data_IF_530573414103
#
_entry.id   IF_530573414103
#
_cell.length_a   1.000
_cell.length_b   1.000
_cell.length_c   1.000
_cell.angle_alpha   90.00
_cell.angle_beta   90.00
_cell.angle_gamma   90.00
#
_symmetry.space_group_name_H-M   'P 1'
#
loop_
_entity.id
_entity.type
_entity.pdbx_description
1 polymer ?
#
# COMPACT_ATOMS: atom_id res chain seq x y z
N UNK A 1 9.12 14.67 34.83
CA UNK A 1 10.46 14.13 34.07
C UNK A 1 10.60 14.42 32.26
N UNK A 2 11.69 14.62 31.92
CA UNK A 2 11.55 14.02 30.64
C UNK A 2 11.13 12.82 30.27
N UNK A 3 10.53 12.46 29.62
CA UNK A 3 9.87 11.21 28.78
C UNK A 3 11.08 10.72 28.41
N UNK A 4 12.03 9.40 28.15
CA UNK A 4 12.91 8.76 27.32
C UNK A 4 12.97 8.51 26.31
N UNK A 5 13.41 8.66 24.92
CA UNK A 5 13.06 7.92 23.84
C UNK A 5 13.77 6.29 23.94
N UNK A 6 12.53 5.65 23.65
CA UNK A 6 12.71 4.59 23.86
C UNK A 6 13.13 3.52 22.60
N UNK A 7 13.90 2.38 22.44
CA UNK A 7 15.01 2.14 21.30
C UNK A 7 14.49 0.72 21.94
N UNK A 8 14.01 -0.65 20.74
CA UNK A 8 13.65 -1.17 20.90
C UNK A 8 14.57 -2.56 19.85
N UNK A 9 15.74 -2.97 20.31
CA UNK A 9 17.08 -4.00 19.68
C UNK A 9 15.95 -5.27 19.13
N UNK A 10 15.90 -5.49 18.06
CA UNK A 10 15.55 -6.77 17.68
C UNK A 10 16.77 -7.45 17.21
N UNK A 11 16.53 -8.71 16.45
CA UNK A 11 17.47 -9.69 16.19
C UNK A 11 17.04 -10.99 16.60
N UNK A 12 17.66 -11.38 15.86
CA UNK A 12 17.56 -13.61 16.41
C UNK A 12 18.77 -13.58 17.51
N UNK A 13 18.39 -14.53 18.63
CA UNK A 13 19.27 -14.75 19.42
C UNK A 13 20.21 -15.77 18.76
N UNK A 14 21.49 -15.16 18.71
CA UNK A 14 22.87 -16.28 18.47
C UNK A 14 23.75 -15.66 18.53
N UNK A 15 25.03 -16.23 19.24
CA UNK A 15 26.00 -15.56 19.71
C UNK A 15 26.95 -14.78 18.55
N UNK A 16 26.70 -14.98 17.63
CA UNK A 16 27.14 -14.02 16.73
C UNK A 16 26.73 -12.25 17.15
N UNK A 17 25.72 -12.18 17.36
CA UNK A 17 24.96 -10.94 17.69
C UNK A 17 25.35 -10.69 18.89
N UNK A 18 25.68 -11.06 19.93
CA UNK A 18 25.02 -10.23 21.49
C UNK A 18 26.19 -9.82 21.44
N UNK A 19 27.77 -9.34 21.05
CA UNK A 19 28.34 -8.13 21.19
C UNK A 19 27.90 -6.79 21.11
N UNK A 20 27.15 -7.13 19.34
CA UNK A 20 26.85 -5.96 18.94
C UNK A 20 25.82 -5.45 19.33
N UNK A 21 24.48 -6.15 20.12
CA UNK A 21 23.87 -5.79 20.84
C UNK A 21 23.92 -5.33 22.12
N UNK A 22 24.75 -6.09 22.65
CA UNK A 22 24.99 -5.41 24.27
C UNK A 22 25.67 -4.18 23.94
N UNK A 23 26.68 -3.98 23.48
CA UNK A 23 27.39 -2.99 22.69
C UNK A 23 25.88 -1.85 22.67
N UNK A 24 25.31 -1.33 21.26
CA UNK A 24 24.14 -0.78 21.01
C UNK A 24 23.53 -0.43 22.11
N UNK A 25 23.16 -2.11 23.61
CA UNK A 25 22.52 -1.48 24.34
C UNK A 25 23.29 -0.22 25.57
N UNK A 26 24.54 -0.85 25.78
CA UNK A 26 25.04 0.15 26.56
C UNK A 26 25.47 1.76 26.03
N UNK A 27 25.69 1.69 25.01
CA UNK A 27 26.02 3.26 24.37
C UNK A 27 24.17 4.07 24.22
N UNK A 28 22.95 3.37 23.71
CA UNK A 28 22.26 3.64 23.75
C UNK A 28 21.77 4.21 25.28
N UNK A 29 22.08 3.37 26.28
CA UNK A 29 21.81 3.63 27.53
C UNK A 29 23.01 5.27 28.26
N UNK A 30 24.28 4.81 27.75
CA UNK A 30 25.03 6.04 27.98
C UNK A 30 24.31 7.10 27.39
N UNK A 31 23.62 7.51 26.17
CA UNK A 31 23.17 8.56 25.73
C UNK A 31 22.26 9.14 25.93
N UNK A 32 21.35 8.71 26.87
CA UNK A 32 20.29 8.71 27.93
C UNK A 32 18.84 8.08 27.57
N UNK A 33 19.32 7.18 26.40
CA UNK A 33 17.83 6.51 25.96
C UNK A 33 17.24 5.82 26.98
N UNK A 34 16.17 4.69 27.02
CA UNK A 34 15.68 3.72 27.23
C UNK A 34 15.84 2.83 26.27
N UNK A 35 16.92 1.87 26.20
CA UNK A 35 16.83 0.59 25.04
C UNK A 35 16.58 0.00 25.82
N UNK A 36 15.87 -1.26 24.66
CA UNK A 36 14.84 -2.54 25.25
C UNK A 36 15.48 -3.66 24.53
N UNK A 37 15.49 -4.67 25.73
CA UNK A 37 15.94 -6.14 24.81
C UNK A 37 15.76 -7.32 25.75
N UNK A 38 15.16 -8.15 24.92
CA UNK A 38 14.99 -9.11 25.42
C UNK A 38 15.67 -9.78 26.81
N UNK A 39 16.85 -10.02 26.93
CA UNK A 39 18.10 -10.54 27.57
C UNK A 39 18.33 -9.89 28.99
N UNK A 40 17.92 -8.56 28.61
CA UNK A 40 17.91 -7.28 29.57
C UNK A 40 17.25 -6.53 30.36
N UNK A 41 15.98 -6.35 29.72
CA UNK A 41 15.03 -5.35 30.34
C UNK A 41 14.09 -5.96 30.85
N UNK A 42 13.28 -7.61 30.03
CA UNK A 42 12.44 -7.73 30.15
C UNK A 42 12.04 -9.62 30.04
N UNK A 43 12.91 -10.31 29.36
CA UNK A 43 13.14 -11.57 29.57
C UNK A 43 13.94 -12.54 31.21
N UNK A 44 13.61 -13.78 31.47
CA UNK A 44 12.21 -14.00 31.00
C UNK A 44 11.35 -14.27 31.73
N UNK A 45 9.78 -14.27 31.25
CA UNK A 45 8.42 -14.16 31.50
C UNK A 45 8.04 -15.34 32.57
N UNK A 46 7.05 -15.33 33.58
CA UNK A 46 6.00 -16.39 34.04
C UNK A 46 5.52 -16.86 32.62
N UNK A 47 5.53 -18.17 33.17
CA UNK A 47 4.76 -19.39 32.52
C UNK A 47 3.43 -19.10 31.57
N UNK A 48 2.71 -17.72 31.67
CA UNK A 48 0.96 -17.57 31.31
C UNK A 48 1.30 -16.54 30.45
N UNK A 49 2.21 -15.57 29.76
CA UNK A 49 2.55 -15.10 29.11
C UNK A 49 2.98 -14.99 27.47
N UNK A 50 2.05 -15.37 26.84
CA UNK A 50 2.75 -15.62 25.18
C UNK A 50 3.68 -14.31 24.93
N UNK A 51 5.25 -15.07 25.07
CA UNK A 51 6.53 -14.69 25.29
C UNK A 51 6.68 -13.48 23.75
N UNK A 52 5.97 -14.15 22.48
CA UNK A 52 5.91 -13.32 21.26
C UNK A 52 5.39 -11.93 21.81
N UNK A 53 3.82 -11.93 22.22
CA UNK A 53 3.06 -11.14 22.28
C UNK A 53 3.65 -10.06 23.10
N UNK A 54 4.43 -10.15 24.19
CA UNK A 54 5.29 -9.38 25.21
C UNK A 54 6.51 -8.89 24.10
N UNK A 55 7.25 -9.39 23.26
CA UNK A 55 7.95 -8.66 22.71
C UNK A 55 7.35 -7.21 21.38
N UNK A 56 6.10 -7.92 20.90
CA UNK A 56 5.51 -7.47 20.28
C UNK A 56 4.65 -5.54 20.90
N UNK A 57 4.53 -6.08 22.19
CA UNK A 57 4.02 -4.72 23.07
C UNK A 57 5.11 -3.76 23.30
N UNK A 58 6.28 -4.23 23.69
CA UNK A 58 7.48 -3.88 23.70
C UNK A 58 8.00 -3.15 22.45
N UNK A 59 7.58 -3.46 21.35
CA UNK A 59 7.55 -2.64 19.56
C UNK A 59 6.80 -1.77 19.96
N UNK A 60 5.84 -1.74 19.97
CA UNK A 60 4.21 -1.07 20.16
C UNK A 60 4.86 0.26 21.42
N UNK A 61 5.46 -0.17 22.47
CA UNK A 61 5.70 1.45 23.15
C UNK A 61 6.93 1.73 22.75
N UNK A 62 8.05 1.09 21.85
CA UNK A 62 9.00 2.30 21.44
C UNK A 62 8.94 3.11 20.32
N UNK A 63 10.29 4.21 20.34
CA UNK A 63 10.11 5.29 19.40
C UNK A 63 10.61 4.58 18.46
N UNK A 64 11.89 4.14 18.55
CA UNK A 64 12.39 3.79 17.48
C UNK A 64 12.86 2.58 17.94
N UNK A 65 13.17 1.78 16.05
CA UNK A 65 13.15 -0.01 16.29
C UNK A 65 14.43 0.28 15.45
N UNK A 66 15.70 -1.09 16.07
CA UNK A 66 16.80 -1.80 15.59
C UNK A 66 17.04 -2.92 14.73
N UNK A 67 16.54 -3.64 14.23
CA UNK A 67 17.03 -4.89 13.40
C UNK A 67 17.97 -4.79 13.23
N UNK A 68 18.61 -5.70 13.82
CA UNK A 68 20.02 -6.51 13.15
C UNK A 68 19.89 -7.43 12.57
N UNK A 69 19.96 -8.11 11.19
CA UNK A 69 19.91 -9.42 10.29
C UNK A 69 21.27 -10.04 10.26
N UNK A 70 21.40 -11.02 10.61
CA UNK A 70 22.42 -12.37 10.12
C UNK A 70 22.08 -13.19 9.53
N UNK A 71 22.57 -14.79 9.57
CA UNK A 71 22.37 -15.82 8.72
C UNK A 71 21.07 -16.51 8.98
N UNK A 72 20.73 -16.45 10.29
CA UNK A 72 19.63 -16.98 11.09
C UNK A 72 17.88 -16.66 10.83
N UNK A 73 16.77 -17.00 10.30
CA UNK A 73 15.58 -16.31 10.28
C UNK A 73 15.04 -16.32 11.44
N UNK A 74 15.04 -17.18 12.66
CA UNK A 74 14.77 -17.44 14.02
C UNK A 74 13.51 -18.12 14.07
N UNK A 75 12.91 -18.23 15.76
CA UNK A 75 11.87 -19.33 15.55
C UNK A 75 10.30 -18.83 15.02
N UNK A 76 10.06 -19.79 14.17
CA UNK A 76 8.81 -19.47 13.66
C UNK A 76 7.36 -19.64 14.60
N UNK A 77 5.97 -18.79 13.83
CA UNK A 77 5.49 -18.70 14.63
C UNK A 77 4.26 -19.47 13.97
N UNK A 78 2.78 -20.14 14.19
CA UNK A 78 1.81 -20.63 13.25
C UNK A 78 1.44 -20.11 12.60
N UNK A 79 1.79 -18.47 12.35
CA UNK A 79 1.18 -17.73 10.72
C UNK A 79 2.38 -17.79 9.87
N UNK A 80 2.97 -18.58 9.98
CA UNK A 80 4.42 -18.79 8.95
C UNK A 80 5.55 -17.64 8.98
N UNK A 81 5.28 -16.60 9.75
CA UNK A 81 6.46 -15.50 10.40
C UNK A 81 7.10 -15.93 11.36
N UNK A 82 8.73 -15.50 11.72
CA UNK A 82 9.63 -15.73 12.21
C UNK A 82 9.20 -14.47 13.19
N UNK A 83 9.38 -14.59 14.51
CA UNK A 83 9.31 -13.50 15.97
C UNK A 83 9.86 -12.21 15.42
N UNK A 84 11.20 -12.36 15.01
CA UNK A 84 11.80 -11.13 14.44
C UNK A 84 11.16 -10.26 13.51
N UNK A 85 10.37 -11.14 12.34
CA UNK A 85 10.09 -10.84 11.36
C UNK A 85 8.48 -10.08 12.13
N UNK A 86 7.72 -10.79 12.73
CA UNK A 86 6.36 -9.99 13.43
C UNK A 86 6.94 -8.64 13.97
N UNK A 87 7.88 -8.36 14.61
CA UNK A 87 8.85 -7.76 15.33
C UNK A 87 9.01 -6.15 14.77
N UNK A 88 9.37 -6.73 12.75
CA UNK A 88 9.32 -5.56 11.84
C UNK A 88 8.48 -5.34 11.38
N UNK A 89 7.65 -6.16 11.26
CA UNK A 89 5.79 -5.78 10.55
C UNK A 89 5.15 -4.31 11.78
N UNK A 90 5.28 -5.11 13.00
CA UNK A 90 4.51 -4.16 14.29
C UNK A 90 5.22 -2.75 13.92
N UNK A 91 6.39 -3.21 14.53
CA UNK A 91 6.97 -1.60 14.24
C UNK A 91 6.81 -0.67 13.13
N UNK A 92 6.78 -1.62 11.25
CA UNK A 92 6.31 -0.85 10.25
C UNK A 92 5.07 -0.22 10.47
N UNK A 93 4.15 -1.08 10.88
CA UNK A 93 2.55 -0.63 11.01
C UNK A 93 2.59 0.12 11.97
N UNK A 94 2.80 0.26 13.02
CA UNK A 94 2.80 1.31 13.68
C UNK A 94 3.56 2.81 13.59
N UNK A 95 4.64 2.96 12.68
CA UNK A 95 4.78 3.97 11.97
C UNK A 95 6.53 4.69 12.60
N UNK A 96 7.07 3.35 13.15
CA UNK A 96 8.11 3.88 13.78
C UNK A 96 9.18 4.22 12.77
N UNK A 97 9.90 5.07 13.90
CA UNK A 97 11.81 5.26 13.21
C UNK A 97 12.23 3.99 13.24
N UNK A 98 12.89 3.79 11.69
CA UNK A 98 13.40 1.96 11.85
C UNK A 98 14.46 2.37 11.49
N UNK A 99 15.56 1.88 12.09
CA UNK A 99 17.01 1.25 11.58
C UNK A 99 17.28 -0.28 11.78
N UNK A 100 17.80 -0.20 10.21
CA UNK A 100 17.89 -1.86 9.28
C UNK A 100 18.64 -1.91 9.38
N UNK A 101 19.98 -3.30 9.77
CA UNK A 101 20.72 -3.37 9.45
C UNK A 101 21.27 -4.76 8.60
N UNK A 102 21.82 -5.21 8.01
CA UNK A 102 22.04 -6.28 7.63
C UNK A 102 23.52 -7.08 7.59
N UNK A 103 24.13 -7.94 7.63
CA UNK A 103 25.42 -8.58 6.93
C UNK A 103 25.94 -8.26 5.82
N UNK A 104 26.65 -7.60 5.19
CA UNK A 104 27.05 -7.35 4.01
C UNK A 104 27.32 -8.39 2.82
N UNK A 105 27.65 -9.78 3.54
CA UNK A 105 27.92 -10.69 2.39
C UNK A 105 26.36 -10.90 2.00
N UNK A 106 25.37 -11.10 3.33
CA UNK A 106 24.06 -11.52 2.42
C UNK A 106 22.80 -10.38 1.79
N UNK A 107 23.31 -9.49 1.62
CA UNK A 107 22.63 -8.16 1.13
C UNK A 107 23.35 -8.51 -0.51
N UNK A 108 24.48 -8.33 0.11
CA UNK A 108 25.14 -8.95 -1.39
C UNK A 108 24.60 -9.73 -2.59
N UNK A 109 24.73 -10.80 -1.79
CA UNK A 109 23.58 -12.01 -2.24
C UNK A 109 22.79 -12.09 -2.59
N UNK A 110 21.80 -11.11 -1.86
CA UNK A 110 20.21 -11.16 -1.87
C UNK A 110 20.62 -10.22 -3.69
N UNK A 111 20.98 -9.26 -3.69
CA UNK A 111 20.87 -8.29 -4.95
C UNK A 111 21.60 -9.34 -5.73
N UNK A 112 22.74 -9.82 -5.68
CA UNK A 112 23.09 -10.51 -6.77
C UNK A 112 22.86 -11.86 -7.69
N UNK A 113 22.12 -12.44 -7.22
CA UNK A 113 21.15 -14.13 -7.01
C UNK A 113 19.70 -14.18 -6.64
N UNK A 114 19.88 -14.15 -5.37
CA UNK A 114 18.96 -14.71 -4.86
C UNK A 114 17.14 -13.90 -5.36
N UNK A 115 17.26 -12.43 -5.15
CA UNK A 115 16.07 -11.46 -5.76
C UNK A 115 15.58 -12.16 -6.94
N UNK A 116 16.46 -12.46 -7.85
CA UNK A 116 15.62 -12.64 -9.23
C UNK A 116 15.21 -14.17 -9.25
N UNK A 117 15.49 -14.71 -8.25
CA UNK A 117 15.49 -16.40 -8.02
C UNK A 117 13.98 -15.91 -7.68
N UNK A 118 13.59 -15.25 -6.80
CA UNK A 118 12.61 -14.89 -5.69
C UNK A 118 11.07 -14.56 -6.59
N UNK A 119 12.08 -13.72 -7.70
CA UNK A 119 10.45 -12.94 -8.16
C UNK A 119 10.41 -13.85 -9.47
N UNK A 120 11.56 -14.52 -9.99
CA UNK A 120 10.86 -15.55 -11.16
C UNK A 120 10.02 -16.88 -10.50
N UNK A 121 9.89 -17.25 -9.09
CA UNK A 121 9.06 -18.17 -8.58
C UNK A 121 8.22 -17.54 -8.57
N UNK A 122 7.77 -16.42 -7.93
CA UNK A 122 6.79 -15.57 -7.48
C UNK A 122 5.77 -15.53 -8.56
N UNK A 123 6.51 -14.78 -9.49
CA UNK A 123 5.55 -14.75 -10.73
C UNK A 123 4.78 -15.91 -11.57
N UNK A 124 5.78 -17.12 -11.83
CA UNK A 124 5.39 -18.47 -12.12
C UNK A 124 4.37 -19.04 -11.03
N UNK A 125 4.54 -18.92 -9.77
CA UNK A 125 3.77 -19.26 -8.91
C UNK A 125 2.49 -18.94 -9.40
N UNK A 126 2.25 -16.95 -8.78
CA UNK A 126 0.89 -16.12 -9.34
C UNK A 126 0.11 -17.07 -10.64
N UNK A 127 1.12 -17.45 -11.85
CA UNK A 127 0.49 -17.62 -13.25
C UNK A 127 -0.22 -18.95 -12.95
N UNK A 128 -0.03 -19.57 -12.05
CA UNK A 128 -0.56 -21.05 -11.69
C UNK A 128 -1.73 -21.25 -10.59
N UNK A 129 -1.32 -20.84 -9.61
CA UNK A 129 -2.19 -20.42 -8.82
C UNK A 129 -3.32 -19.15 -8.44
N UNK A 130 -2.61 -18.12 -9.19
CA UNK A 130 -3.60 -16.95 -9.01
C UNK A 130 -4.22 -16.53 -7.89
N UNK A 131 -2.48 -16.56 -7.29
CA UNK A 131 -2.47 -16.05 -5.53
C UNK A 131 -0.80 -15.76 -5.51
N UNK A 132 0.17 -15.03 -4.60
CA UNK A 132 1.25 -14.68 -4.25
C UNK A 132 1.41 -16.25 -3.45
N UNK A 133 2.63 -16.53 -3.47
CA UNK A 133 2.86 -17.47 -2.29
C UNK A 133 3.26 -17.48 -1.24
N UNK A 134 3.08 -17.88 0.05
CA UNK A 134 2.91 -17.87 1.10
C UNK A 134 4.67 -18.01 1.87
N UNK A 135 5.03 -17.27 2.58
CA UNK A 135 6.53 -17.53 3.27
C UNK A 135 7.06 -18.76 3.25
N UNK A 136 5.93 -19.77 3.25
CA UNK A 136 6.44 -21.31 3.57
C UNK A 136 6.84 -21.86 2.36
N UNK A 137 6.44 -21.30 1.32
CA UNK A 137 6.05 -21.98 -0.04
C UNK A 137 7.55 -21.09 -0.88
N UNK A 138 7.73 -19.77 -0.19
CA UNK A 138 9.17 -19.23 -0.67
C UNK A 138 10.27 -20.13 0.04
N UNK A 139 10.42 -20.09 1.18
CA UNK A 139 10.64 -20.77 2.20
C UNK A 139 11.28 -22.47 1.82
N UNK A 140 10.00 -22.82 1.19
CA UNK A 140 10.14 -24.54 0.68
C UNK A 140 11.07 -24.45 -1.23
N UNK A 141 10.53 -23.60 -1.61
CA UNK A 141 11.52 -23.31 -3.11
C UNK A 141 12.86 -22.81 -3.01
N UNK A 142 13.04 -22.17 -2.16
CA UNK A 142 14.65 -21.53 -1.64
C UNK A 142 15.50 -22.91 -1.33
N UNK A 143 14.85 -23.60 -0.33
CA UNK A 143 15.49 -24.81 0.29
C UNK A 143 15.71 -25.83 -0.79
N UNK A 144 14.57 -25.93 -1.79
CA UNK A 144 15.14 -26.67 -2.76
C UNK A 144 16.29 -26.11 -3.68
N UNK A 145 15.89 -25.03 -3.92
CA UNK A 145 17.01 -24.35 -4.93
C UNK A 145 18.12 -24.53 -4.88
N UNK A 146 18.49 -24.49 -3.10
CA UNK A 146 19.66 -24.35 -2.79
C UNK A 146 20.79 -25.99 -3.20
N UNK A 147 19.77 -26.57 -2.85
CA UNK A 147 20.15 -28.33 -2.75
C UNK A 147 20.25 -28.41 -4.51
N UNK A 148 19.72 -27.82 -4.86
CA UNK A 148 20.09 -28.15 -6.74
C UNK A 148 20.89 -27.51 -7.18
N UNK A 149 21.09 -25.84 -6.69
CA UNK A 149 21.94 -25.21 -7.19
C UNK A 149 22.82 -24.46 -5.97
N UNK A 150 24.09 -25.28 -5.43
CA UNK A 150 24.62 -24.52 -4.43
C UNK A 150 24.89 -23.10 -4.41
N UNK A 151 25.52 -22.95 -5.73
CA UNK A 151 26.09 -21.86 -6.58
C UNK A 151 25.35 -20.39 -6.11
N UNK A 152 24.13 -20.80 -6.68
CA UNK A 152 23.67 -19.70 -6.80
C UNK A 152 22.93 -19.77 -5.38
N UNK A 153 22.64 -20.45 -4.33
CA UNK A 153 21.75 -20.49 -2.71
C UNK A 153 22.63 -20.83 -1.80
N UNK A 154 23.05 -19.96 -0.85
CA UNK A 154 23.96 -20.66 0.13
C UNK A 154 23.18 -21.94 0.76
N UNK A 155 24.13 -23.46 1.43
CA UNK A 155 22.91 -24.04 2.38
C UNK A 155 22.03 -23.74 3.34
N UNK A 156 21.59 -24.33 3.99
CA UNK A 156 20.61 -24.03 4.83
C UNK A 156 21.40 -24.02 6.23
N UNK A 157 22.33 -24.85 6.27
CA UNK A 157 23.24 -24.78 7.22
C UNK A 157 24.50 -23.30 7.40
N UNK A 158 24.61 -22.47 6.61
CA UNK A 158 25.04 -21.67 6.49
C UNK A 158 24.46 -19.95 6.54
N UNK A 159 23.23 -20.72 5.52
CA UNK A 159 22.17 -18.95 5.76
C UNK A 159 20.78 -19.79 5.69
N UNK A 160 19.97 -19.42 6.96
CA UNK A 160 18.58 -19.80 6.93
C UNK A 160 17.79 -19.46 5.70
N UNK A 161 17.13 -20.20 5.16
CA UNK A 161 16.49 -19.71 3.86
C UNK A 161 15.46 -18.72 4.06
N UNK A 162 14.86 -18.62 5.38
CA UNK A 162 13.68 -17.54 5.36
C UNK A 162 14.32 -15.74 5.70
N UNK A 163 15.93 -16.16 6.02
CA UNK A 163 16.62 -14.53 5.81
C UNK A 163 16.14 -13.89 4.01
N UNK A 164 16.65 -14.72 3.32
CA UNK A 164 16.10 -14.19 1.97
C UNK A 164 14.31 -14.01 1.84
N UNK A 165 13.29 -14.36 2.52
CA UNK A 165 11.88 -13.99 2.51
C UNK A 165 11.88 -13.32 3.30
N UNK A 166 12.44 -13.00 4.52
CA UNK A 166 12.67 -11.46 5.28
C UNK A 166 13.46 -10.29 4.55
N UNK A 167 13.93 -10.26 3.82
CA UNK A 167 14.69 -9.19 3.10
C UNK A 167 14.39 -9.13 1.60
N UNK A 168 13.49 -10.03 0.78
CA UNK A 168 11.79 -9.54 0.19
C UNK A 168 11.25 -9.19 0.68
N UNK A 169 10.80 -8.99 1.92
CA UNK A 169 9.43 -8.19 2.35
C UNK A 169 9.76 -6.91 3.20
N UNK A 170 11.08 -6.84 3.28
CA UNK A 170 11.61 -5.75 3.94
C UNK A 170 11.93 -4.61 2.84
N UNK A 171 12.62 -5.17 1.63
CA UNK A 171 13.61 -4.59 0.39
C UNK A 171 11.91 -4.19 -0.47
N UNK A 172 12.03 -5.42 -0.97
CA UNK A 172 11.02 -5.78 -2.43
C UNK A 172 9.35 -5.29 -2.21
N UNK A 173 8.75 -5.56 -0.97
CA UNK A 173 7.62 -5.60 -0.65
C UNK A 173 7.27 -3.94 0.22
N UNK A 174 8.27 -3.75 0.93
CA UNK A 174 8.35 -2.53 1.93
C UNK A 174 9.25 -1.16 1.39
N UNK A 175 9.68 -1.27 0.31
CA UNK A 175 11.21 -0.26 0.00
C UNK A 175 11.90 -0.17 0.75
N UNK A 176 12.02 -0.45 1.80
CA UNK A 176 12.70 -0.52 3.39
C UNK A 176 14.48 -0.29 2.41
N UNK A 177 15.33 0.33 3.31
CA UNK A 177 17.04 0.31 2.63
C UNK A 177 17.61 -0.57 4.16
N UNK A 178 18.61 -1.51 3.99
CA UNK A 178 18.93 -1.55 4.74
C UNK A 178 20.87 -1.48 4.99
N UNK A 179 21.30 -0.96 5.86
CA UNK A 179 22.22 -0.86 6.33
C UNK A 179 23.20 -2.03 6.29
N UNK A 180 24.84 -1.69 5.93
CA UNK A 180 25.87 -3.01 6.21
C UNK A 180 25.85 -2.72 7.49
N UNK A 181 25.99 -4.25 8.08
CA UNK A 181 26.03 -4.54 9.59
C UNK A 181 27.88 -4.35 10.07
N UNK A 182 28.70 -3.82 10.54
CA UNK A 182 29.35 -3.81 11.21
C UNK A 182 30.12 -4.87 12.07
N UNK A 183 30.11 -5.69 12.22
CA UNK A 183 30.63 -7.02 12.34
C UNK A 183 31.90 -6.71 13.20
N UNK A 184 31.69 -6.92 14.67
CA UNK A 184 33.18 -6.88 15.36
C UNK A 184 33.31 -5.32 15.88
N UNK A 185 33.27 -4.71 14.96
CA UNK A 185 33.48 -3.01 15.42
C UNK A 185 32.33 -1.99 16.67
N UNK A 186 30.99 -2.97 15.79
CA UNK A 186 30.28 -2.25 16.70
C UNK A 186 29.64 -0.81 15.56
N UNK A 187 28.76 -0.40 15.66
CA UNK A 187 27.79 0.84 15.00
C UNK A 187 28.13 1.89 15.73
N UNK A 188 29.17 3.22 15.26
CA UNK A 188 28.72 4.77 16.52
C UNK A 188 28.01 5.05 16.07
N UNK A 189 26.92 4.81 17.30
CA UNK A 189 25.56 5.81 17.01
C UNK A 189 25.71 7.18 17.34
N UNK A 190 26.61 7.42 17.97
CA UNK A 190 26.99 8.90 18.31
C UNK A 190 26.66 9.55 16.85
N UNK A 191 27.16 9.87 15.90
CA UNK A 191 26.94 10.76 14.43
C UNK A 191 25.65 10.34 13.85
N UNK A 192 25.19 8.83 13.61
CA UNK A 192 23.42 8.84 13.72
C UNK A 192 22.28 9.45 14.69
N UNK A 193 22.61 9.62 15.68
CA UNK A 193 21.27 10.19 16.46
C UNK A 193 21.73 11.40 16.31
N UNK A 194 22.89 12.32 16.02
CA UNK A 194 23.13 13.51 15.76
C UNK A 194 22.28 13.62 14.47
N UNK A 195 22.64 12.96 13.45
CA UNK A 195 22.03 13.28 12.21
C UNK A 195 20.29 13.57 12.60
N UNK A 196 19.84 12.45 12.70
CA UNK A 196 18.50 12.36 13.11
C UNK A 196 18.16 14.02 13.85
N UNK A 197 18.54 14.16 15.04
CA UNK A 197 18.58 15.54 15.83
C UNK A 197 18.09 16.36 14.83
N UNK A 198 19.28 16.42 14.07
CA UNK A 198 19.68 17.40 13.23
C UNK A 198 18.46 18.03 12.25
N UNK A 199 18.22 16.04 11.92
CA UNK A 199 17.17 16.89 10.60
C UNK A 199 15.72 17.04 11.52
N UNK A 200 14.96 16.65 12.35
CA UNK A 200 14.24 16.53 13.75
C UNK A 200 13.93 18.17 14.22
N UNK A 201 15.24 18.80 14.13
CA UNK A 201 15.53 20.32 14.66
C UNK A 201 15.11 21.15 14.00
N UNK A 202 15.61 20.79 12.29
CA UNK A 202 14.86 21.62 11.36
C UNK A 202 13.31 21.86 11.05
N UNK A 203 12.83 20.72 11.77
CA UNK A 203 11.13 21.05 11.68
C UNK A 203 10.20 22.18 13.03
N UNK A 204 11.31 21.69 14.30
CA UNK A 204 10.66 23.08 15.28
C UNK A 204 10.38 24.04 15.08
N UNK A 205 10.58 24.57 14.49
CA UNK A 205 10.80 26.16 14.09
C UNK A 205 9.19 26.21 13.42
N UNK A 206 9.01 25.09 12.65
CA UNK A 206 7.97 25.28 11.58
C UNK A 206 6.59 24.05 12.48
N UNK A 207 6.64 23.53 13.81
CA UNK A 207 5.80 23.16 14.65
C UNK A 207 4.38 23.69 14.17
N UNK A 208 4.37 24.80 14.59
CA UNK A 208 3.02 25.59 14.92
C UNK A 208 2.35 25.45 13.56
N UNK A 209 3.18 25.51 12.43
CA UNK A 209 2.53 25.41 10.57
C UNK A 209 2.10 24.10 10.71
N UNK A 210 2.61 22.92 10.88
CA UNK A 210 2.33 21.68 10.54
C UNK A 210 1.23 21.52 11.21
N UNK A 211 1.12 21.77 12.78
CA UNK A 211 -0.38 21.67 13.51
C UNK A 211 -1.47 22.82 12.95
N UNK A 212 -1.18 23.29 12.28
CA UNK A 212 -2.28 24.09 11.75
C UNK A 212 -2.51 23.57 10.52
N UNK A 213 -1.74 22.94 9.64
CA UNK A 213 -1.63 21.92 8.39
C UNK A 213 -2.76 20.90 9.18
N UNK A 214 -2.27 20.08 9.65
CA UNK A 214 -3.21 19.10 9.72
C UNK A 214 -4.10 19.24 10.65
N UNK A 215 -4.59 20.25 11.33
CA UNK A 215 -5.61 20.38 12.19
C UNK A 215 -6.43 21.08 10.81
N UNK A 216 -6.26 21.96 9.73
CA UNK A 216 -6.84 22.28 8.66
C UNK A 216 -6.89 21.12 7.79
N UNK A 217 -6.13 19.89 7.46
CA UNK A 217 -6.56 19.17 6.55
C UNK A 217 -7.76 18.14 7.59
N UNK A 218 -7.79 18.17 8.68
CA UNK A 218 -8.46 17.38 9.82
C UNK A 218 -10.25 18.33 9.43
N UNK A 219 -10.29 19.45 9.08
CA UNK A 219 -10.86 20.30 9.27
C UNK A 219 -11.89 20.06 7.85
N UNK A 220 -10.78 19.78 7.13
CA UNK A 220 -11.38 19.88 5.60
C UNK A 220 -11.89 18.05 4.97
N UNK A 221 -11.29 16.96 5.86
CA UNK A 221 -11.89 16.27 6.07
C UNK A 221 -13.60 16.04 6.78
N UNK A 222 -13.48 16.55 7.78
CA UNK A 222 -14.61 16.92 8.55
C UNK A 222 -15.67 17.28 7.54
N UNK A 223 -15.45 18.90 7.10
CA UNK A 223 -16.07 19.39 6.09
C UNK A 223 -16.49 19.07 4.75
N UNK A 224 -15.75 17.89 4.28
CA UNK A 224 -16.30 16.99 2.82
C UNK A 224 -17.15 16.04 3.63
N UNK A 225 -16.60 15.33 4.24
CA UNK A 225 -18.05 14.31 4.82
C UNK A 225 -19.48 15.06 5.47
N UNK A 226 -19.16 16.18 6.14
CA UNK A 226 -20.19 16.85 6.67
C UNK A 226 -21.18 17.24 5.70
N UNK A 227 -20.30 17.78 4.53
CA UNK A 227 -21.11 18.41 3.26
C UNK A 227 -21.42 17.05 2.41
N UNK A 228 -21.26 16.20 2.31
CA UNK A 228 -21.33 14.73 1.90
C UNK A 228 -23.11 14.35 2.35
N UNK A 229 -22.92 14.23 3.64
CA UNK A 229 -23.88 14.11 4.23
C UNK A 229 -25.28 14.93 4.27
N UNK A 230 -25.05 15.89 4.53
CA UNK A 230 -25.94 17.12 4.40
C UNK A 230 -26.84 16.60 2.74
N UNK A 231 -25.84 16.69 1.99
CA UNK A 231 -26.66 16.23 0.65
C UNK A 231 -27.00 15.01 0.42
N UNK A 232 -26.99 14.08 1.49
CA UNK A 232 -27.41 12.96 1.17
C UNK A 232 -28.54 12.69 1.87
N UNK A 233 -28.86 13.19 3.52
CA UNK A 233 -29.87 12.84 4.06
C UNK A 233 -30.87 13.94 4.42
N UNK A 234 -30.34 15.19 3.82
CA UNK A 234 -31.39 16.99 4.26
C UNK A 234 -31.37 17.56 3.07
N UNK A 235 -30.78 17.48 1.82
CA UNK A 235 -31.08 17.99 0.44
C UNK A 235 -31.92 16.68 -0.33
N UNK A 236 -33.05 17.10 -0.90
CA UNK A 236 -34.09 16.97 -2.49
C UNK A 236 -33.62 18.01 -3.21
N UNK A 237 -32.39 17.37 -4.10
CA UNK A 237 -32.59 18.08 -5.13
C UNK A 237 -33.41 17.87 -6.49
N UNK A 238 -34.26 19.12 -6.72
CA UNK A 238 -35.06 19.06 -7.66
C UNK A 238 -34.92 18.72 -9.11
N UNK A 239 -33.52 19.48 -9.34
CA UNK A 239 -33.07 19.60 -10.93
C UNK A 239 -31.30 20.17 -10.72
N UNK A 240 -30.71 19.22 -11.49
CA UNK A 240 -29.07 20.11 -11.61
C UNK A 240 -29.58 20.86 -13.32
N UNK A 241 -29.13 22.02 -12.76
CA UNK A 241 -29.27 23.14 -13.58
C UNK A 241 -27.89 22.93 -14.93
N UNK A 242 -27.73 23.29 -15.82
CA UNK A 242 -26.84 23.28 -16.40
C UNK A 242 -26.03 22.46 -16.61
N UNK A 243 -26.71 20.77 -16.91
CA UNK A 243 -25.90 19.50 -16.78
C UNK A 243 -24.86 19.55 -17.59
N UNK A 244 -24.84 19.89 -19.03
CA UNK A 244 -23.40 20.09 -19.68
C UNK A 244 -21.97 20.76 -18.98
N UNK A 245 -22.20 21.60 -18.45
CA UNK A 245 -21.66 22.45 -17.84
C UNK A 245 -20.86 22.02 -16.77
N UNK A 246 -22.14 21.30 -15.91
CA UNK A 246 -21.47 20.24 -14.55
C UNK A 246 -20.94 19.45 -14.93
N UNK A 247 -20.86 18.44 -16.30
CA UNK A 247 -20.16 17.35 -16.42
C UNK A 247 -19.10 17.82 -17.05
N UNK A 248 -18.58 19.57 -17.90
CA UNK A 248 -17.71 19.63 -18.21
C UNK A 248 -16.36 20.44 -17.33
N UNK A 249 -17.07 21.37 -16.25
CA UNK A 249 -16.03 21.08 -14.66
C UNK A 249 -15.79 19.68 -14.45
N UNK A 250 -16.51 18.31 -14.25
CA UNK A 250 -16.44 17.26 -13.72
C UNK A 250 -15.08 17.08 -14.65
N UNK A 251 -15.38 16.93 -15.97
CA UNK A 251 -13.92 16.52 -16.71
C UNK A 251 -12.71 17.32 -16.82
N UNK A 252 -12.74 18.36 -17.12
CA UNK A 252 -11.93 19.18 -16.06
C UNK A 252 -11.05 18.67 -15.42
N UNK A 253 -11.66 18.97 -14.03
CA UNK A 253 -10.76 18.13 -12.26
C UNK A 253 -10.63 17.12 -12.82
N UNK A 254 -11.33 16.07 -13.33
CA UNK A 254 -11.15 14.33 -13.10
C UNK A 254 -9.85 14.04 -13.52
N UNK A 255 -8.82 13.74 -12.70
CA UNK A 255 -7.47 13.33 -13.34
C UNK A 255 -7.07 11.71 -13.65
N UNK A 256 -6.53 11.97 -14.77
CA UNK A 256 -5.21 10.14 -15.21
C UNK A 256 -4.89 9.96 -13.55
N UNK A 257 -4.12 8.85 -13.60
CA UNK A 257 -2.79 8.58 -12.86
C UNK A 257 -1.89 7.07 -13.75
N UNK A 258 -0.57 7.72 -12.90
CA UNK A 258 0.00 5.96 -13.09
C UNK A 258 -0.55 5.21 -12.43
N UNK A 259 -0.33 4.00 -13.15
CA UNK A 259 -1.73 3.10 -12.43
C UNK A 259 -0.15 1.93 -11.78
N UNK A 260 -0.43 1.63 -10.58
CA UNK A 260 0.91 0.77 -9.46
C UNK A 260 0.20 -0.49 -9.15
N UNK A 261 0.99 -1.07 -9.35
CA UNK A 261 0.54 -2.96 -8.83
C UNK A 261 -0.21 -2.83 -7.36
N UNK A 262 -0.92 -2.65 -6.68
CA UNK A 262 -1.08 -3.13 -5.63
C UNK A 262 -0.36 -3.67 -4.50
N UNK A 263 0.17 -5.22 -4.99
CA UNK A 263 0.28 -6.04 -4.56
C UNK A 263 2.36 -5.85 -4.09
N UNK A 264 2.17 -4.49 -5.28
CA UNK A 264 4.19 -4.32 -5.70
C UNK A 264 4.22 -2.69 -5.33
N UNK A 265 4.25 -1.99 -4.55
CA UNK A 265 3.73 -0.77 -4.67
C UNK A 265 4.36 0.03 -5.30
N UNK A 266 6.22 -0.35 -5.77
CA UNK A 266 7.02 -0.05 -7.25
C UNK A 266 6.97 -0.31 -8.73
N UNK A 267 5.96 -1.15 -8.69
CA UNK A 267 5.83 -1.68 -10.13
C UNK A 267 4.67 -0.92 -10.93
N UNK A 268 5.13 0.05 -11.80
CA UNK A 268 4.15 0.83 -13.05
C UNK A 268 3.87 0.18 -13.75
N UNK A 269 2.73 -0.09 -14.18
CA UNK A 269 1.81 -1.11 -15.43
C UNK A 269 1.85 -0.19 -16.55
N UNK A 270 1.98 0.58 -16.07
CA UNK A 270 1.14 2.10 -17.08
C UNK A 270 0.57 3.34 -16.61
N UNK A 271 0.08 3.72 -17.27
CA UNK A 271 -0.50 5.40 -17.11
C UNK A 271 -2.00 6.10 -18.05
N UNK A 272 -3.07 6.14 -17.09
CA UNK A 272 -4.00 7.04 -18.01
C UNK A 272 -3.89 8.25 -18.14
N UNK A 273 -4.23 9.08 -19.28
CA UNK A 273 -5.07 10.48 -19.57
C UNK A 273 -5.74 10.87 -18.27
N UNK A 274 -6.08 12.45 -17.95
CA UNK A 274 -7.11 12.45 -17.83
C UNK A 274 -8.49 12.60 -18.59
N UNK A 275 -9.37 12.29 -17.22
CA UNK A 275 -10.71 11.74 -18.41
C UNK A 275 -10.68 12.85 -19.60
N UNK A 276 -11.59 12.19 -20.40
CA UNK A 276 -11.37 13.56 -21.66
C UNK A 276 -13.42 13.04 -21.96
N UNK A 277 -14.04 12.21 -21.56
CA UNK A 277 -15.46 12.55 -21.62
C UNK A 277 -16.19 11.96 -20.90
N UNK A 278 -17.30 12.61 -20.41
CA UNK A 278 -18.21 12.41 -19.27
C UNK A 278 -19.95 11.84 -20.04
N UNK A 279 -20.68 11.16 -20.16
CA UNK A 279 -21.87 10.63 -20.31
C UNK A 279 -22.62 10.28 -18.94
N UNK A 280 -24.19 11.03 -19.27
CA UNK A 280 -24.71 10.85 -18.20
C UNK A 280 -26.05 10.15 -18.87
N UNK A 281 -26.36 8.94 -18.42
CA UNK A 281 -27.69 8.30 -18.63
C UNK A 281 -28.46 7.67 -17.74
N UNK A 282 -29.93 8.08 -18.30
CA UNK A 282 -31.08 8.05 -17.29
C UNK A 282 -32.06 7.22 -17.78
N UNK A 283 -32.50 5.96 -16.76
CA UNK A 283 -33.60 5.04 -17.18
C UNK A 283 -34.91 5.47 -17.12
N UNK A 284 -35.69 5.28 -18.64
CA UNK A 284 -36.76 5.82 -18.57
C UNK A 284 -37.16 4.58 -19.51
N UNK A 285 -38.36 4.10 -18.90
CA UNK A 285 -38.89 2.19 -18.96
C UNK A 285 -38.15 1.28 -19.25
N UNK A 286 -37.84 0.33 -20.05
CA UNK A 286 -36.84 -0.17 -21.01
C UNK A 286 -35.45 0.59 -21.68
N UNK A 287 -35.46 1.39 -21.73
CA UNK A 287 -34.24 2.59 -21.61
C UNK A 287 -33.64 2.91 -21.12
N UNK A 288 -32.01 3.25 -21.51
CA UNK A 288 -31.09 3.99 -20.81
C UNK A 288 -30.42 4.75 -21.62
N UNK A 289 -31.02 6.60 -21.52
CA UNK A 289 -30.99 7.50 -22.74
C UNK A 289 -29.85 8.34 -21.73
N UNK A 290 -28.62 8.30 -22.89
CA UNK A 290 -27.50 9.76 -22.80
C UNK A 290 -28.52 10.79 -22.55
N UNK A 291 -28.51 11.17 -21.63
CA UNK A 291 -29.44 12.89 -21.39
C UNK A 291 -28.58 13.74 -21.44
N UNK A 292 -27.27 13.50 -21.48
CA UNK A 292 -26.05 14.67 -21.68
C UNK A 292 -24.74 13.83 -21.72
N UNK A 293 -23.68 14.84 -22.31
CA UNK A 293 -22.50 14.74 -21.89
C UNK A 293 -21.58 15.77 -22.12
N UNK A 294 -20.30 15.67 -22.01
CA UNK A 294 -19.41 16.23 -22.53
C UNK A 294 -17.49 15.82 -22.91
N UNK A 295 -17.19 16.74 -23.17
CA UNK A 295 -15.70 16.02 -24.01
C UNK A 295 -15.78 15.27 -25.20
N UNK A 296 -14.88 14.27 -25.37
CA UNK A 296 -14.52 13.77 -27.08
C UNK A 296 -15.60 12.57 -26.55
N UNK A 297 -16.98 12.85 -26.85
CA UNK A 297 -17.81 11.39 -27.19
C UNK A 297 -19.30 12.40 -28.24
N UNK A 298 -19.47 11.41 -28.83
CA UNK A 298 -20.43 11.86 -29.67
C UNK A 298 -21.70 12.05 -29.54
N UNK A 299 -22.12 11.71 -28.15
CA UNK A 299 -23.33 11.61 -27.23
C UNK A 299 -24.57 10.72 -27.49
N UNK A 300 -25.60 11.06 -27.58
CA UNK A 300 -26.79 11.01 -27.50
C UNK A 300 -26.99 9.44 -28.48
N UNK A 301 -26.28 8.31 -27.31
CA UNK A 301 -26.65 7.12 -27.36
C UNK A 301 -28.01 6.42 -26.21
N UNK A 302 -28.19 5.43 -26.94
CA UNK A 302 -29.54 4.89 -26.59
C UNK A 302 -29.16 3.78 -26.01
N UNK A 303 -29.80 2.74 -24.92
CA UNK A 303 -29.53 1.28 -25.11
C UNK A 303 -31.14 0.69 -24.22
N UNK A 304 -30.98 -0.45 -25.14
CA UNK A 304 -32.25 -1.29 -24.29
C UNK A 304 -31.59 -1.61 -23.12
N UNK A 305 -32.03 -1.87 -22.15
CA UNK A 305 -31.69 -1.93 -20.37
C UNK A 305 -31.28 -3.50 -19.97
N UNK A 306 -32.00 -4.44 -21.01
CA UNK A 306 -31.64 -5.80 -21.55
C UNK A 306 -30.42 -6.57 -22.72
N UNK A 307 -29.86 -4.86 -23.14
CA UNK A 307 -28.61 -5.40 -23.92
C UNK A 307 -27.19 -5.64 -23.10
N UNK A 308 -26.81 -6.83 -23.27
CA UNK A 308 -25.59 -7.74 -23.21
C UNK A 308 -24.28 -6.96 -23.48
N UNK A 309 -24.77 -5.97 -24.76
CA UNK A 309 -23.14 -5.89 -25.42
C UNK A 309 -23.09 -4.55 -24.73
N UNK A 310 -24.07 -3.36 -23.71
CA UNK A 310 -24.06 -1.94 -23.67
C UNK A 310 -23.54 -2.47 -21.84
N UNK A 311 -21.88 -1.30 -21.98
CA UNK A 311 -21.52 -1.36 -20.61
C UNK A 311 -22.55 -0.29 -19.46
N UNK A 312 -23.18 0.44 -19.70
CA UNK A 312 -24.21 0.64 -19.44
C UNK A 312 -25.55 0.46 -19.26
N UNK A 313 -26.26 -0.81 -19.93
CA UNK A 313 -27.22 -1.94 -19.23
C UNK A 313 -26.31 -2.83 -18.72
N UNK A 314 -25.29 -3.10 -18.73
CA UNK A 314 -24.69 -3.95 -17.56
C UNK A 314 -24.52 -3.78 -16.67
N UNK A 315 -24.01 -2.35 -16.78
CA UNK A 315 -23.40 -1.57 -14.83
C UNK A 315 -25.43 -1.76 -14.36
N UNK A 316 -26.10 -1.00 -14.99
CA UNK A 316 -27.58 -1.00 -14.10
C UNK A 316 -28.49 -2.31 -13.94
N UNK A 317 -27.99 -3.46 -14.49
CA UNK A 317 -28.30 -4.53 -14.10
C UNK A 317 -27.70 -5.58 -13.24
N UNK A 318 -26.29 -5.22 -13.23
CA UNK A 318 -25.37 -6.12 -12.55
C UNK A 318 -24.75 -5.55 -10.79
N UNK A 319 -25.00 -4.85 -11.24
CA UNK A 319 -23.93 -3.88 -10.16
C UNK A 319 -25.00 -3.27 -8.79
N UNK A 320 -24.83 -3.34 -7.17
CA UNK A 320 -24.82 -2.58 -6.24
C UNK A 320 -24.98 -1.05 -6.25
N UNK A 321 -25.95 -0.21 -6.01
CA UNK A 321 -25.79 1.46 -6.06
C UNK A 321 -24.57 1.78 -5.41
N UNK A 322 -23.73 2.69 -6.75
CA UNK A 322 -22.34 3.23 -6.15
C UNK A 322 -21.43 2.61 -6.15
N UNK A 323 -21.35 1.26 -6.89
CA UNK A 323 -20.27 0.15 -7.00
C UNK A 323 -20.07 0.83 -7.99
N UNK A 324 -17.99 1.20 -8.42
CA UNK A 324 -17.70 1.31 -9.67
C UNK A 324 -17.46 0.01 -10.46
N UNK A 325 -17.96 0.16 -11.96
CA UNK A 325 -16.85 -0.76 -12.65
C UNK A 325 -16.16 -0.34 -13.90
N UNK A 326 -15.11 -1.28 -14.36
CA UNK A 326 -14.21 -0.14 -15.08
C UNK A 326 -14.28 -1.65 -16.35
N UNK A 327 -14.35 -0.83 -17.87
CA UNK A 327 -14.21 -1.44 -18.50
C UNK A 327 -13.38 -1.04 -19.29
N UNK A 328 -12.44 -1.82 -20.28
CA UNK A 328 -11.82 -0.81 -21.46
C UNK A 328 -12.10 -1.58 -23.07
N UNK A 329 -11.83 -0.86 -23.77
CA UNK A 329 -12.00 -1.36 -25.05
C UNK A 329 -10.61 -0.81 -25.94
N UNK A 330 -10.33 -1.71 -25.88
CA UNK A 330 -8.60 -2.24 -26.85
C UNK A 330 -8.79 -1.24 -28.71
N UNK A 331 -9.54 -1.50 -29.25
CA UNK A 331 -10.18 -0.79 -30.35
C UNK A 331 -10.02 0.82 -30.14
N UNK A 332 -10.67 1.05 -29.18
CA UNK A 332 -10.94 2.47 -28.82
C UNK A 332 -9.92 2.97 -27.71
N UNK A 333 -8.67 2.51 -27.28
CA UNK A 333 -8.06 2.31 -26.42
C UNK A 333 -8.66 3.49 -24.86
N UNK A 334 -9.58 2.93 -24.54
CA UNK A 334 -10.54 3.54 -23.66
C UNK A 334 -10.84 2.75 -22.75
N UNK A 335 -10.90 3.10 -20.96
CA UNK A 335 -10.92 2.52 -20.21
C UNK A 335 -12.49 3.55 -19.68
N UNK A 336 -13.21 2.60 -19.09
CA UNK A 336 -14.87 3.41 -19.17
C UNK A 336 -15.27 3.16 -17.70
N UNK A 337 -14.85 4.02 -16.64
CA UNK A 337 -15.64 3.94 -15.42
C UNK A 337 -16.77 4.18 -14.95
N UNK A 338 -17.81 3.36 -14.55
CA UNK A 338 -19.52 3.30 -14.43
C UNK A 338 -19.81 3.49 -13.10
N UNK A 339 -20.51 3.75 -13.21
CA UNK A 339 -21.56 4.14 -11.53
C UNK A 339 -23.03 4.12 -11.51
N UNK A 340 -23.73 2.90 -11.54
CA UNK A 340 -24.98 2.79 -11.22
C UNK A 340 -25.47 3.85 -9.89
N UNK A 341 -26.41 4.97 -10.07
CA UNK A 341 -27.04 5.78 -9.23
C UNK A 341 -28.49 5.99 -9.40
N UNK A 342 -29.00 5.45 -8.63
CA UNK A 342 -30.74 5.54 -8.22
C UNK A 342 -30.94 5.33 -9.63
N UNK A 343 -31.85 6.02 -11.02
CA UNK A 343 -32.22 5.76 -11.99
C UNK A 343 -31.58 6.12 -13.13
N UNK A 344 -30.07 6.55 -12.53
CA UNK A 344 -28.48 6.76 -13.68
C UNK A 344 -27.87 6.32 -13.50
N UNK A 345 -26.52 6.26 -14.73
CA UNK A 345 -25.82 5.54 -15.08
C UNK A 345 -24.75 6.99 -15.49
N UNK A 346 -23.39 6.86 -14.57
CA UNK A 346 -22.74 7.74 -15.39
C UNK A 346 -21.44 7.04 -15.62
N UNK A 347 -20.73 7.40 -16.69
CA UNK A 347 -19.37 6.87 -17.27
C UNK A 347 -18.29 7.81 -17.25
N UNK A 348 -17.28 7.77 -16.81
CA UNK A 348 -16.01 8.75 -17.26
C UNK A 348 -15.27 8.00 -17.85
N UNK A 349 -14.48 8.14 -19.00
CA UNK A 349 -14.03 7.88 -20.03
C UNK A 349 -11.92 8.49 -20.21
N UNK A 350 -11.05 7.53 -19.62
CA UNK A 350 -9.92 7.76 -19.41
C UNK A 350 -9.37 7.29 -20.77
N UNK A 351 -8.56 7.84 -21.53
CA UNK A 351 -7.72 7.61 -22.80
C UNK A 351 -6.49 7.20 -22.04
N UNK A 352 -6.18 5.63 -22.98
CA UNK A 352 -4.68 5.46 -22.52
C UNK A 352 -3.54 6.23 -22.96
N UNK A 353 -2.51 5.88 -22.14
CA UNK A 353 -1.47 6.92 -22.29
C UNK A 353 -0.26 5.67 -22.83
N UNK A 354 -0.25 4.91 -21.78
CA UNK A 354 0.76 3.39 -22.09
C UNK A 354 -0.20 2.35 -22.78
N UNK A 355 -0.05 1.98 -23.47
CA UNK A 355 -0.51 0.80 -24.40
C UNK A 355 -1.43 0.15 -23.70
N UNK A 356 -2.24 -0.58 -23.68
CA UNK A 356 -3.31 -2.11 -22.85
C UNK A 356 -3.79 -3.02 -23.91
N UNK A 357 -3.33 -3.83 -23.53
CA UNK A 357 -4.10 -4.97 -24.08
C UNK A 357 -5.64 -5.25 -23.52
N UNK A 358 -6.38 -6.45 -23.60
CA UNK A 358 -7.34 -7.13 -22.99
C UNK A 358 -7.02 -7.51 -22.00
N UNK A 359 -5.75 -8.43 -22.28
CA UNK A 359 -5.04 -9.46 -20.94
C UNK A 359 -4.65 -8.48 -20.21
N UNK A 360 -3.99 -7.32 -20.01
CA UNK A 360 -3.63 -6.67 -19.05
C UNK A 360 -4.56 -5.96 -18.79
N UNK A 361 -5.95 -5.62 -18.83
CA UNK A 361 -7.06 -4.86 -18.64
C UNK A 361 -7.29 -6.05 -17.21
N UNK A 362 -7.52 -7.10 -17.92
CA UNK A 362 -8.25 -8.68 -16.69
C UNK A 362 -7.34 -8.46 -16.08
N UNK A 363 -5.85 -8.58 -16.09
CA UNK A 363 -5.04 -8.85 -14.62
C UNK A 363 -4.83 -7.91 -13.91
N UNK A 364 -4.82 -6.80 -14.46
CA UNK A 364 -4.82 -5.53 -13.56
C UNK A 364 -6.14 -4.74 -13.18
N UNK A 365 -7.46 -4.99 -13.25
CA UNK A 365 -8.51 -3.98 -13.32
C UNK A 365 -8.56 -3.52 -11.94
N UNK A 366 -8.50 -3.93 -11.18
CA UNK A 366 -8.21 -3.37 -9.70
C UNK A 366 -7.46 -2.62 -9.35
N UNK A 367 -6.07 -2.49 -10.06
CA UNK A 367 -4.87 -1.63 -9.87
C UNK A 367 -5.67 -0.54 -10.17
N UNK A 368 -5.75 -1.04 -11.96
CA UNK A 368 -6.26 0.36 -12.73
C UNK A 368 -7.59 1.27 -11.93
N UNK A 369 -8.79 0.65 -11.55
CA UNK A 369 -9.36 1.12 -10.64
C UNK A 369 -9.42 2.13 -9.59
N UNK A 370 -8.15 1.68 -8.60
CA UNK A 370 -7.48 2.23 -7.26
C UNK A 370 -6.70 3.38 -7.59
N UNK A 371 -6.08 3.31 -8.97
CA UNK A 371 -5.12 3.89 -9.42
C UNK A 371 -6.09 5.23 -9.93
N UNK A 372 -7.14 5.05 -10.52
CA UNK A 372 -8.12 6.18 -10.95
C UNK A 372 -8.69 6.87 -9.73
N UNK A 373 -9.28 6.11 -9.10
CA UNK A 373 -9.73 6.20 -7.44
C UNK A 373 -9.01 7.25 -6.73
N UNK A 374 -7.70 6.94 -6.36
CA UNK A 374 -6.93 7.69 -5.60
C UNK A 374 -6.07 8.45 -6.01
N UNK A 375 -6.57 8.90 -7.24
CA UNK A 375 -6.16 10.31 -8.09
C UNK A 375 -6.38 11.55 -7.67
N UNK A 376 -5.13 12.05 -7.22
CA UNK A 376 -5.41 13.86 -7.06
C UNK A 376 -7.14 13.24 -5.72
N UNK A 377 -8.19 13.92 -6.08
CA UNK A 377 -9.27 14.32 -5.46
C UNK A 377 -10.15 13.74 -5.70
N UNK A 378 -10.04 12.70 -6.66
CA UNK A 378 -11.28 12.23 -7.61
C UNK A 378 -12.36 11.24 -6.81
N UNK A 379 -11.88 10.59 -6.08
CA UNK A 379 -12.59 10.04 -4.72
C UNK A 379 -14.11 11.23 -3.87
N UNK A 380 -12.71 11.99 -3.56
CA UNK A 380 -14.18 13.13 -3.27
C UNK A 380 -14.93 13.95 -4.22
N UNK A 381 -14.52 14.23 -5.46
CA UNK A 381 -15.71 14.63 -6.66
C UNK A 381 -16.25 13.40 -6.98
N UNK A 382 -16.20 12.10 -7.08
CA UNK A 382 -16.74 11.10 -7.04
C UNK A 382 -18.42 11.19 -6.16
N UNK A 383 -18.04 11.14 -4.84
CA UNK A 383 -18.99 10.88 -3.66
C UNK A 383 -19.67 11.89 -3.34
N UNK A 384 -19.31 13.26 -3.77
CA UNK A 384 -20.15 14.08 -4.16
C UNK A 384 -21.28 14.59 -5.33
N UNK A 385 -21.25 14.29 -6.67
CA UNK A 385 -21.26 14.17 -7.47
C UNK A 385 -22.47 12.72 -7.19
N UNK A 386 -22.04 11.86 -6.90
CA UNK A 386 -22.97 10.79 -6.80
C UNK A 386 -23.86 10.89 -5.76
N UNK A 387 -23.65 11.58 -4.19
CA UNK A 387 -24.74 11.91 -3.62
C UNK A 387 -26.24 13.14 -4.20
N UNK A 388 -25.17 14.31 -4.80
CA UNK A 388 -26.38 14.83 -6.07
C UNK A 388 -27.30 14.21 -6.93
N UNK A 389 -26.48 13.34 -7.32
CA UNK A 389 -27.06 12.15 -8.69
C UNK A 389 -28.50 11.85 -8.09
N UNK A 390 -27.70 11.03 -7.15
CA UNK A 390 -29.01 10.37 -5.82
C UNK A 390 -29.69 11.23 -5.27
N UNK A 391 -29.43 12.22 -4.90
CA UNK A 391 -30.77 13.29 -4.44
C UNK A 391 -31.53 14.07 -5.08
N UNK A 392 -31.44 13.29 -6.32
CA UNK A 392 -31.96 14.03 -7.64
C UNK A 392 -33.62 13.18 -7.41
N UNK A 393 -34.07 13.53 -7.21
CA UNK A 393 -35.54 13.11 -6.78
C UNK A 393 -36.67 13.97 -7.80
N UNK A 394 -37.40 12.84 -8.65
CA UNK A 394 -38.91 13.28 -9.52
C UNK A 394 -39.80 14.38 -8.26
#
# INVERSE_FOLDING_TARGET
>A
MPTLTKLFISSVAQDALTPLRNRTFEEFTALGHQPEMYERTFGPWPMDVSGVEHCLNKVRECDIFCLFLYNKGGSMTDTGYSVTHREFLTALNAGKTLFLYAEPTITKRYFTSIRRLMYNYIERYKQSHRREPSNRELTDYLELTAEAQPSEIPSKYEIDPYIWVMLYDIIDRHGKYLLDMPIGVGIDWKPVLSDILREGASYFPKKAEYMESIDTLAALVEFSEFVQKMVKDHLKIRELSQLRLLLARLQGIIKGAEIKQLRIHDLTLGRLRSCAAICLFQHNNDVLSCIEAAGDTAGGYSFHVNDPNSYVSFTYNTRDEGEPVLFYTEAKRMFYLLYKLGEYVISYHFPEETKWNQNMYVDYTDDIKNGILMAHSNVMIFDFIHSALRGLQK
#
